data_IF_844583938328
#
_entry.id   IF_844583938328
#
_cell.length_a   1.000
_cell.length_b   1.000
_cell.length_c   1.000
_cell.angle_alpha   90.00
_cell.angle_beta   90.00
_cell.angle_gamma   90.00
#
_symmetry.space_group_name_H-M   'P 1'
#
loop_
_entity.id
_entity.type
_entity.pdbx_description
1 polymer ?
#
# COMPACT_ATOMS: atom_id res chain seq x y z
N UNK A 1 1.86 26.85 0.60
CA UNK A 1 3.09 26.32 1.47
C UNK A 1 4.82 26.09 0.68
N UNK A 2 5.22 25.73 1.83
CA UNK A 2 7.24 25.81 1.13
C UNK A 2 7.75 24.74 0.43
N UNK A 3 6.33 23.62 0.40
CA UNK A 3 6.60 22.57 -0.22
C UNK A 3 7.19 22.27 -1.77
N UNK A 4 8.39 22.34 -1.91
CA UNK A 4 8.34 21.98 -3.13
C UNK A 4 8.65 20.87 -3.79
N UNK A 5 8.06 20.30 -4.78
CA UNK A 5 8.20 19.11 -6.07
C UNK A 5 9.61 18.43 -5.24
N UNK A 6 9.48 17.56 -4.11
CA UNK A 6 10.54 16.63 -3.74
C UNK A 6 10.27 15.41 -3.93
N UNK A 7 10.90 14.92 -4.24
CA UNK A 7 10.84 13.42 -4.55
C UNK A 7 11.60 12.70 -3.59
N UNK A 8 10.94 12.00 -2.54
CA UNK A 8 11.17 11.66 -1.59
C UNK A 8 12.75 11.01 -1.38
N UNK A 9 13.39 10.91 -0.87
CA UNK A 9 14.66 10.16 -0.26
C UNK A 9 14.67 8.66 -0.23
N UNK A 10 16.01 8.39 -0.06
CA UNK A 10 16.25 6.86 1.14
C UNK A 10 15.75 7.17 2.29
N UNK A 11 16.15 8.00 2.73
CA UNK A 11 16.47 8.57 4.23
C UNK A 11 14.87 8.75 4.70
N UNK A 12 13.97 9.07 3.59
CA UNK A 12 12.81 9.56 4.09
C UNK A 12 11.60 8.92 3.90
N UNK A 13 11.86 7.72 2.99
CA UNK A 13 11.55 6.18 3.12
C UNK A 13 11.67 5.31 3.88
N UNK A 14 12.57 5.39 4.66
CA UNK A 14 12.82 4.53 5.86
C UNK A 14 12.50 5.25 6.70
N UNK A 15 11.90 6.37 6.80
CA UNK A 15 11.56 7.06 8.16
C UNK A 15 10.01 6.51 8.45
N UNK A 16 9.35 6.86 7.06
CA UNK A 16 7.90 6.39 6.61
C UNK A 16 7.52 4.95 7.11
N UNK A 17 8.57 4.06 6.74
CA UNK A 17 8.55 2.26 6.74
C UNK A 17 8.19 1.94 8.36
N UNK A 18 10.08 2.79 8.54
CA UNK A 18 10.00 2.50 10.45
C UNK A 18 8.73 3.22 11.26
N UNK A 19 8.27 4.40 11.07
CA UNK A 19 7.14 5.42 11.77
C UNK A 19 5.81 5.00 11.80
N UNK A 20 5.22 3.62 10.71
CA UNK A 20 3.99 3.40 10.18
C UNK A 20 3.96 2.30 10.58
N UNK A 21 2.62 2.02 10.90
CA UNK A 21 1.99 0.65 11.48
C UNK A 21 0.87 -0.39 10.79
N UNK A 22 -0.06 0.93 10.38
CA UNK A 22 -1.03 0.54 9.80
C UNK A 22 -0.85 0.78 7.77
N UNK A 23 -1.54 0.12 7.22
CA UNK A 23 -1.34 0.06 5.58
C UNK A 23 -2.91 -0.41 5.24
N UNK A 24 -3.73 0.42 4.71
CA UNK A 24 -4.50 0.50 3.48
C UNK A 24 -4.14 0.17 2.30
N UNK A 25 -4.52 -1.70 2.22
CA UNK A 25 -3.94 -1.53 0.57
C UNK A 25 -5.15 -1.58 -0.51
N UNK A 26 -4.97 -0.81 -0.85
CA UNK A 26 -6.22 -0.83 -1.98
C UNK A 26 -5.94 -1.31 -3.75
N UNK A 27 -6.47 -2.59 -3.90
CA UNK A 27 -6.32 -3.11 -4.95
C UNK A 27 -5.85 -4.93 -5.20
N UNK A 28 -6.12 -5.46 -3.75
CA UNK A 28 -6.23 -6.86 -3.40
C UNK A 28 -7.12 -7.19 -4.18
N UNK A 29 -6.73 -8.52 -4.63
CA UNK A 29 -7.70 -9.40 -5.89
C UNK A 29 -8.08 -10.46 -4.89
N UNK A 30 -9.62 -10.65 -5.10
CA UNK A 30 -9.93 -11.98 -4.96
C UNK A 30 -9.75 -12.83 -4.86
N UNK A 31 -9.43 -13.78 -3.90
CA UNK A 31 -9.04 -15.17 -3.92
C UNK A 31 -9.78 -16.28 -4.31
N UNK A 32 -11.55 -16.26 -4.34
CA UNK A 32 -12.07 -17.05 -5.00
C UNK A 32 -11.71 -17.80 -6.21
N UNK A 33 -12.22 -19.21 -6.14
CA UNK A 33 -12.17 -19.62 -7.07
C UNK A 33 -13.26 -19.73 -8.41
N UNK A 34 -12.59 -19.74 -9.43
CA UNK A 34 -13.93 -19.90 -10.67
C UNK A 34 -13.83 -18.69 -11.48
N UNK A 35 -13.49 -17.59 -10.68
CA UNK A 35 -13.09 -15.93 -11.75
C UNK A 35 -12.09 -16.10 -12.66
N UNK A 36 -11.01 -17.11 -12.47
CA UNK A 36 -9.85 -16.92 -13.46
C UNK A 36 -9.56 -18.72 -13.66
N UNK A 37 -10.25 -19.62 -13.72
CA UNK A 37 -9.92 -20.73 -14.01
C UNK A 37 -8.24 -21.06 -14.88
N UNK A 38 -7.43 -20.10 -15.63
CA UNK A 38 -6.47 -20.36 -15.76
C UNK A 38 -5.76 -19.56 -15.76
N UNK A 39 -5.98 -18.87 -14.10
CA UNK A 39 -4.94 -17.78 -13.89
C UNK A 39 -3.78 -18.24 -13.40
N UNK A 40 -2.84 -17.93 -14.12
CA UNK A 40 -1.19 -17.93 -13.44
C UNK A 40 -1.12 -16.83 -13.04
N UNK A 41 -1.89 -15.92 -13.23
CA UNK A 41 -1.63 -14.43 -12.54
C UNK A 41 -1.21 -13.96 -11.56
N UNK A 42 -0.27 -13.76 -11.42
CA UNK A 42 0.11 -13.26 -10.02
C UNK A 42 -0.38 -12.06 -9.42
N UNK A 43 -1.48 -12.05 -8.22
CA UNK A 43 -1.87 -10.96 -7.23
C UNK A 43 -0.92 -10.25 -6.56
N UNK A 44 -0.24 -9.31 -7.14
CA UNK A 44 0.99 -8.73 -6.27
C UNK A 44 0.49 -7.84 -5.14
N UNK A 45 -0.28 -7.44 -5.29
CA UNK A 45 -0.95 -6.91 -3.84
C UNK A 45 -1.50 -7.98 -2.86
N UNK A 46 -1.56 -9.28 -2.91
CA UNK A 46 -1.79 -9.84 -2.20
C UNK A 46 -0.47 -10.43 -1.54
N UNK A 47 0.61 -10.69 -2.52
CA UNK A 47 1.80 -11.09 -2.11
C UNK A 47 2.41 -9.98 -1.43
N UNK A 48 2.09 -9.07 -1.73
CA UNK A 48 2.52 -7.55 -0.95
C UNK A 48 1.99 -7.64 0.53
N UNK A 49 0.90 -7.53 0.82
CA UNK A 49 0.20 -8.07 1.92
C UNK A 49 0.93 -9.09 2.82
N UNK A 50 0.73 -10.18 2.36
CA UNK A 50 1.56 -11.02 3.43
C UNK A 50 2.55 -10.65 3.99
N UNK A 51 3.73 -10.52 2.80
CA UNK A 51 5.19 -9.99 3.40
C UNK A 51 5.00 -8.45 4.09
N UNK A 52 3.93 -7.56 3.84
CA UNK A 52 4.36 -6.68 4.93
C UNK A 52 3.38 -6.98 6.20
N UNK A 53 2.43 -7.70 6.12
CA UNK A 53 2.23 -8.36 7.27
C UNK A 53 3.13 -9.66 8.45
N UNK A 54 3.83 -10.48 7.50
CA UNK A 54 5.01 -10.94 7.87
C UNK A 54 5.90 -10.20 8.74
N UNK A 55 6.10 -8.48 8.56
CA UNK A 55 7.12 -7.82 9.03
C UNK A 55 6.41 -6.71 10.09
N UNK A 56 5.04 -6.94 10.39
CA UNK A 56 4.36 -6.78 11.70
C UNK A 56 3.54 -5.73 11.54
N UNK A 57 2.91 -4.94 10.17
CA UNK A 57 2.28 -4.12 9.89
C UNK A 57 0.87 -4.90 9.98
N UNK A 58 -0.07 -4.15 10.11
CA UNK A 58 -1.59 -4.11 10.10
C UNK A 58 -1.98 -3.79 8.63
N UNK A 59 -2.22 -4.55 7.74
CA UNK A 59 -2.73 -4.33 6.55
C UNK A 59 -4.33 -4.90 6.63
N UNK A 60 -5.37 -3.73 5.99
CA UNK A 60 -6.42 -3.77 5.70
C UNK A 60 -6.89 -3.67 4.22
N UNK A 61 -6.92 -4.76 3.76
CA UNK A 61 -7.17 -5.03 2.21
C UNK A 61 -8.34 -4.37 2.21
N UNK A 62 -8.90 -3.68 1.02
CA UNK A 62 -9.80 -2.90 0.26
C UNK A 62 -9.79 -3.41 -1.38
N UNK A 63 -11.46 -3.48 -1.25
CA UNK A 63 -11.80 -4.19 -2.63
C UNK A 63 -13.50 -3.71 -2.51
N UNK A 64 -14.01 -3.04 -3.14
CA UNK A 64 -14.55 -3.13 -3.24
C UNK A 64 -15.98 -4.32 -3.79
N UNK A 65 -15.41 -4.98 -4.78
CA UNK A 65 -16.00 -6.12 -5.52
C UNK A 65 -15.52 -7.28 -4.87
N UNK A 66 -14.99 -7.49 -3.86
CA UNK A 66 -14.29 -8.39 -2.82
C UNK A 66 -14.84 -8.42 -1.10
N UNK A 67 -15.84 -7.15 -0.93
CA UNK A 67 -16.28 -7.37 0.42
C UNK A 67 -16.57 -7.88 0.85
N UNK A 68 -16.11 -8.82 2.22
CA UNK A 68 -16.37 -9.31 3.43
C UNK A 68 -16.02 -10.91 3.17
N UNK A 69 -15.15 -10.52 2.05
CA UNK A 69 -13.79 -11.99 1.81
C UNK A 69 -12.79 -12.04 2.96
N UNK A 70 -12.36 -13.16 3.31
CA UNK A 70 -11.10 -12.75 4.21
C UNK A 70 -9.96 -13.30 3.78
N UNK A 71 -8.98 -12.66 3.37
CA UNK A 71 -7.91 -12.82 2.76
C UNK A 71 -6.49 -12.25 3.62
N UNK A 72 -6.06 -13.29 3.45
CA UNK A 72 -4.59 -13.49 4.38
C UNK A 72 -5.11 -13.32 6.49
N UNK A 73 -6.16 -13.41 6.79
CA UNK A 73 -6.69 -13.52 8.05
C UNK A 73 -7.35 -12.43 8.20
N UNK A 74 -7.56 -10.97 7.20
CA UNK A 74 -8.03 -10.13 7.26
C UNK A 74 -9.27 -9.86 6.10
N UNK A 75 -10.54 -9.56 6.91
CA UNK A 75 -11.46 -9.10 6.18
C UNK A 75 -11.29 -8.08 5.22
N UNK A 76 -11.83 -7.98 3.73
CA UNK A 76 -11.76 -7.55 2.76
C UNK A 76 -13.03 -6.14 2.88
N UNK A 77 -12.65 -4.81 3.08
CA UNK A 77 -13.58 -3.83 2.96
C UNK A 77 -13.29 -2.88 1.79
N UNK A 78 -14.48 -2.60 1.71
CA UNK A 78 -15.28 -1.63 0.81
C UNK A 78 -14.45 -0.78 0.15
N UNK A 79 -13.82 0.03 0.90
CA UNK A 79 -13.63 1.39 1.09
C UNK A 79 -12.32 2.40 2.20
N UNK A 80 -11.92 3.10 2.06
CA UNK A 80 -10.92 3.33 3.35
C UNK A 80 -12.08 4.10 4.34
N UNK A 81 -12.93 5.16 4.11
CA UNK A 81 -13.86 4.88 4.91
C UNK A 81 -14.47 3.84 6.50
N UNK A 82 -14.39 2.70 5.41
CA UNK A 82 -14.79 1.52 6.28
C UNK A 82 -13.81 0.82 7.37
N UNK A 83 -12.54 1.76 7.10
CA UNK A 83 -11.33 1.23 8.26
C UNK A 83 -12.01 2.31 10.09
N UNK A 84 -11.56 1.19 10.80
CA UNK A 84 -12.17 1.57 12.37
C UNK A 84 -10.88 2.43 13.13
N UNK A 85 -9.78 2.40 12.29
CA UNK A 85 -8.63 2.57 13.14
C UNK A 85 -7.60 3.51 11.75
N UNK A 86 -6.71 4.39 12.76
CA UNK A 86 -6.18 5.45 11.69
C UNK A 86 -5.00 4.92 11.02
N UNK A 87 -4.97 5.20 9.74
CA UNK A 87 -4.14 4.56 8.69
C UNK A 87 -2.85 5.55 8.51
N UNK A 88 -1.55 4.91 8.81
CA UNK A 88 -0.79 5.49 7.93
C UNK A 88 0.15 5.69 6.70
N UNK A 89 -0.21 4.40 6.12
CA UNK A 89 -0.12 4.38 4.69
C UNK A 89 -1.10 3.72 4.07
N UNK A 90 -1.69 4.81 3.11
CA UNK A 90 -2.57 4.60 2.05
C UNK A 90 -1.57 3.38 1.03
N UNK A 91 -1.35 2.02 0.27
CA UNK A 91 -0.82 1.71 -0.46
C UNK A 91 -1.54 0.91 -1.66
N UNK A 92 -1.33 1.52 -3.20
CA UNK A 92 -2.19 1.51 -3.93
C UNK A 92 -1.88 0.75 -5.56
N UNK A 93 -2.94 -0.06 -5.49
CA UNK A 93 -2.48 -1.01 -7.02
C UNK A 93 -3.76 -1.00 -8.03
N UNK A 94 -3.95 0.01 -7.76
CA UNK A 94 -4.86 0.32 -8.91
C UNK A 94 -4.22 1.17 -10.30
N UNK A 95 -5.14 1.28 -11.41
CA UNK A 95 -4.15 2.44 -12.17
C UNK A 95 -4.00 3.57 -12.16
N UNK A 96 -3.10 4.00 -12.60
CA UNK A 96 -2.99 5.65 -12.33
C UNK A 96 -4.38 6.46 -12.25
N UNK A 97 -4.81 6.26 -13.29
CA UNK A 97 -5.99 7.28 -13.21
C UNK A 97 -7.24 6.92 -12.26
N UNK A 98 -6.95 5.83 -11.59
CA UNK A 98 -8.03 6.40 -10.24
C UNK A 98 -7.35 7.13 -9.12
N UNK A 99 -6.07 7.04 -9.50
CA UNK A 99 -5.21 7.54 -8.23
C UNK A 99 -5.70 8.98 -7.55
N UNK A 100 -6.06 9.68 -8.39
CA UNK A 100 -6.50 11.32 -7.55
C UNK A 100 -7.72 11.25 -6.66
N UNK A 101 -9.20 9.97 -7.31
CA UNK A 101 -9.70 9.58 -6.49
C UNK A 101 -9.29 9.00 -5.26
N UNK A 102 -8.62 8.32 -5.01
CA UNK A 102 -8.37 7.50 -3.73
C UNK A 102 -7.40 8.42 -3.29
N UNK A 103 -6.36 9.46 -3.54
CA UNK A 103 -6.05 10.58 -3.30
C UNK A 103 -7.04 11.27 -2.13
N UNK A 104 -8.36 11.45 -2.19
CA UNK A 104 -9.07 12.64 -1.89
C UNK A 104 -9.67 11.65 -0.71
N UNK A 105 -9.74 10.27 -1.14
CA UNK A 105 -10.18 9.33 0.20
C UNK A 105 -9.48 9.48 1.09
N UNK A 106 -7.61 9.41 0.91
CA UNK A 106 -7.07 9.36 1.40
C UNK A 106 -7.04 10.48 2.94
N UNK A 107 -6.96 11.86 2.08
CA UNK A 107 -7.29 12.89 3.19
C UNK A 107 -7.67 13.34 3.99
N UNK A 108 -9.25 12.41 3.08
CA UNK A 108 -10.66 12.28 4.27
C UNK A 108 -9.95 11.54 5.42
N UNK A 109 -9.77 10.80 5.16
CA UNK A 109 -9.25 9.49 6.03
C UNK A 109 -8.13 9.83 7.13
N UNK A 110 -7.13 11.12 6.83
CA UNK A 110 -6.11 11.44 7.33
C UNK A 110 -5.03 11.19 7.47
N UNK A 111 -4.71 10.22 6.73
CA UNK A 111 -3.79 9.13 6.16
C UNK A 111 -2.67 10.08 6.28
N UNK A 112 -1.33 9.31 6.55
CA UNK A 112 0.11 9.96 6.75
C UNK A 112 0.54 10.24 5.26
N UNK A 113 0.38 8.71 4.35
CA UNK A 113 1.48 8.52 3.10
C UNK A 113 0.50 7.99 2.23
N UNK A 114 0.68 8.64 1.25
CA UNK A 114 -0.27 8.05 -0.20
C UNK A 114 1.10 6.97 -0.85
N UNK A 115 0.76 6.13 -1.12
CA UNK A 115 2.49 5.25 -1.76
C UNK A 115 1.33 4.52 -3.01
N UNK A 116 2.19 4.77 -4.15
CA UNK A 116 1.37 4.61 -5.47
C UNK A 116 2.94 3.41 -5.65
N UNK A 117 2.62 2.19 -5.87
CA UNK A 117 3.09 1.02 -6.15
C UNK A 117 3.88 1.43 -7.36
N UNK A 118 5.07 0.27 -7.80
CA UNK A 118 5.77 0.27 -8.73
C UNK A 118 4.50 0.55 -9.97
N UNK A 119 5.15 0.97 -10.76
CA UNK A 119 4.24 1.51 -12.70
C UNK A 119 3.41 3.02 -12.25
N UNK A 120 2.79 2.80 -11.28
CA UNK A 120 1.80 4.08 -10.97
C UNK A 120 2.72 4.88 -10.32
N UNK A 121 2.11 6.54 -11.45
CA UNK A 121 2.62 7.84 -10.93
C UNK A 121 1.16 8.43 -11.36
N UNK A 122 0.64 9.96 -10.59
CA UNK A 122 -0.55 10.48 -10.71
C UNK A 122 0.23 11.94 -10.43
N UNK A 123 0.35 13.26 -11.13
CA UNK A 123 0.86 14.34 -10.69
C UNK A 123 -0.20 14.98 -10.12
N UNK A 124 -1.66 14.75 -10.23
CA UNK A 124 -2.97 15.43 -9.56
C UNK A 124 -3.07 14.76 -8.46
N UNK A 125 -2.67 13.50 -8.21
CA UNK A 125 -2.72 12.73 -6.99
C UNK A 125 -1.87 13.16 -5.99
N UNK A 126 -0.32 13.52 -6.50
CA UNK A 126 0.43 14.28 -5.55
C UNK A 126 0.16 15.45 -4.64
N UNK A 127 -0.30 16.41 -6.10
CA UNK A 127 -0.62 17.60 -5.52
C UNK A 127 -1.71 17.73 -4.35
N UNK A 128 -3.17 16.68 -4.86
CA UNK A 128 -3.99 16.74 -3.66
C UNK A 128 -3.30 16.49 -2.25
N UNK A 129 -2.88 15.29 -1.88
CA UNK A 129 -1.91 15.11 -0.93
C UNK A 129 -1.21 16.36 -0.40
N UNK A 130 -0.07 16.06 -1.00
CA UNK A 130 1.31 17.46 -0.70
C UNK A 130 0.45 19.01 -0.03
N UNK A 131 -0.71 19.57 -0.79
CA UNK A 131 -1.40 20.70 -0.54
C UNK A 131 -1.73 20.31 0.72
N UNK A 132 -2.84 18.69 1.41
CA UNK A 132 -2.70 19.01 2.63
C UNK A 132 -1.62 18.00 3.45
N UNK A 133 -0.08 18.59 3.35
CA UNK A 133 1.20 18.00 3.93
C UNK A 133 0.62 16.60 4.03
N UNK A 134 0.77 15.48 3.36
CA UNK A 134 0.84 13.97 3.23
C UNK A 134 1.81 13.94 2.24
N UNK A 135 2.63 12.91 3.14
CA UNK A 135 3.66 12.70 2.34
C UNK A 135 3.28 11.58 1.11
N UNK A 136 4.05 11.61 -0.20
CA UNK A 136 4.07 10.85 -1.06
C UNK A 136 4.79 10.35 -1.88
N UNK A 137 4.89 8.96 -1.89
CA UNK A 137 5.66 8.00 -2.54
C UNK A 137 4.98 7.62 -4.08
N UNK A 138 5.66 7.13 -5.16
CA UNK A 138 5.48 6.58 -6.27
C UNK A 138 6.30 5.91 -7.20
N UNK A 139 5.85 5.14 -7.41
CA UNK A 139 6.28 4.06 -8.72
C UNK A 139 7.81 3.57 -7.88
N UNK A 140 6.95 2.64 -6.69
CA UNK A 140 8.02 2.13 -5.76
C UNK A 140 6.99 0.74 -4.91
N UNK A 141 7.64 0.08 -4.81
CA UNK A 141 6.95 -1.53 -4.53
C UNK A 141 7.26 -1.27 -3.30
N UNK A 142 6.25 -1.43 -2.16
CA UNK A 142 6.37 -1.03 -1.07
C UNK A 142 7.50 -2.29 -0.43
N UNK A 143 7.24 -3.80 -0.29
CA UNK A 143 7.90 -4.65 0.06
C UNK A 143 9.31 -4.46 -0.57
N UNK A 144 9.30 -4.37 -1.76
CA UNK A 144 10.66 -4.08 -2.35
C UNK A 144 11.47 -3.09 -1.62
N UNK A 145 11.06 -1.94 -1.64
CA UNK A 145 11.30 -0.80 -0.80
C UNK A 145 12.28 -1.35 1.24
N UNK A 146 10.91 -1.94 1.62
CA UNK A 146 11.26 -2.66 2.51
C UNK A 146 12.85 -3.51 3.02
N UNK A 147 12.64 -4.50 2.21
CA UNK A 147 13.52 -5.57 2.10
C UNK A 147 14.99 -4.59 1.60
N UNK A 148 14.76 -3.54 1.01
CA UNK A 148 16.50 -3.36 0.21
C UNK A 148 16.92 -2.16 1.52
N UNK A 149 15.57 -1.53 2.32
CA UNK A 149 16.14 -0.42 3.07
C UNK A 149 16.45 -1.38 4.41
N UNK A 150 16.06 -2.26 4.59
CA UNK A 150 16.15 -2.81 5.81
C UNK A 150 16.98 -4.63 5.79
N UNK A 151 16.95 -4.88 4.81
CA UNK A 151 17.86 -6.10 4.12
C UNK A 151 17.26 -7.12 4.83
N UNK A 152 15.84 -6.80 4.47
CA UNK A 152 15.24 -8.26 5.26
C UNK A 152 14.70 -9.37 4.35
N UNK A 153 14.44 -10.47 4.65
CA UNK A 153 13.93 -11.35 3.52
C UNK A 153 12.95 -11.68 4.12
N UNK A 154 11.70 -12.79 3.62
CA UNK A 154 10.47 -13.04 3.77
C UNK A 154 11.33 -13.94 5.71
N UNK A 155 10.71 -13.64 6.37
CA UNK A 155 11.26 -14.33 8.06
C UNK A 155 10.54 -15.92 7.18
N UNK A 156 9.49 -16.20 6.78
CA UNK A 156 9.61 -17.68 6.41
C UNK A 156 10.39 -18.15 5.64
N UNK A 157 11.29 -18.06 5.29
CA UNK A 157 12.66 -18.36 4.62
C UNK A 157 13.46 -17.41 5.13
N UNK A 158 14.22 -18.06 6.04
CA UNK A 158 15.68 -17.35 7.40
C UNK A 158 16.47 -17.76 6.38
N UNK A 159 16.91 -16.78 5.98
CA UNK A 159 18.41 -17.04 5.09
C UNK A 159 19.26 -17.48 6.44
N UNK A 160 19.90 -18.86 6.10
CA UNK A 160 21.57 -18.65 6.60
C UNK A 160 22.47 -17.86 6.17
N UNK A 161 22.63 -17.14 6.84
CA UNK A 161 23.93 -16.41 6.70
C UNK A 161 24.90 -17.10 8.25
N UNK A 162 26.12 -16.88 6.95
CA UNK A 162 27.27 -17.30 7.30
C UNK A 162 28.27 -16.52 7.73
#
# INVERSE_FOLDING_TARGET
SGKINKIMNETEIEEVLKNSKTIAMIGVSSEKKGEDKNNLKRKPANVVMKYMQDFGYKVYPINPFAEGEIINGEKVLSSLDKIPDEIDIVDVFRPSNEAPGIANEAVKKKSKVLWLQYGIHNTEAEKIVKDQNMDFVSNKCIKQEYQRLFQKSNPVFPVLRS
#
